data_IF_874700817762
#
_entry.id   IF_874700817762
#
_cell.length_a   1.000
_cell.length_b   1.000
_cell.length_c   1.000
_cell.angle_alpha   90.00
_cell.angle_beta   90.00
_cell.angle_gamma   90.00
#
_symmetry.space_group_name_H-M   'P 1'
#
loop_
_entity.id
_entity.type
_entity.pdbx_description
1 polymer ?
#
# COMPACT_ATOMS: atom_id res chain seq x y z
N UNK A 1 -22.83 17.66 0.02
CA UNK A 1 -21.85 17.96 1.33
C UNK A 1 -21.37 16.65 2.33
N UNK A 2 -20.10 15.88 1.22
CA UNK A 2 -19.28 14.81 1.70
C UNK A 2 -18.25 14.86 1.44
N UNK A 3 -17.55 15.75 1.05
CA UNK A 3 -15.89 16.28 0.68
C UNK A 3 -15.42 16.80 1.93
N UNK A 4 -16.70 17.41 3.07
CA UNK A 4 -15.62 18.06 3.83
C UNK A 4 -15.46 17.20 4.98
N UNK A 5 -16.11 15.68 5.03
CA UNK A 5 -16.24 14.60 6.10
C UNK A 5 -14.60 13.93 5.50
N UNK A 6 -14.70 13.88 4.01
CA UNK A 6 -13.06 13.13 3.48
C UNK A 6 -12.24 13.94 3.73
N UNK A 7 -11.82 15.21 3.97
CA UNK A 7 -11.41 16.10 4.43
C UNK A 7 -10.34 15.81 5.78
N UNK A 8 -11.74 15.82 6.75
CA UNK A 8 -11.47 15.45 8.27
C UNK A 8 -10.93 13.82 8.73
N UNK A 9 -11.19 12.96 8.14
CA UNK A 9 -10.11 11.83 7.84
C UNK A 9 -8.75 11.95 7.55
N UNK A 10 -7.89 12.91 6.35
CA UNK A 10 -6.66 13.16 6.19
C UNK A 10 -5.68 13.34 6.73
N UNK A 11 -6.46 14.01 8.13
CA UNK A 11 -5.72 14.51 9.48
C UNK A 11 -4.79 14.02 10.45
N UNK A 12 -6.08 12.60 10.63
CA UNK A 12 -5.90 11.68 11.37
C UNK A 12 -5.33 10.20 10.86
N UNK A 13 -5.18 9.71 9.54
CA UNK A 13 -4.62 8.91 9.02
C UNK A 13 -3.45 8.88 8.86
N UNK A 14 -2.71 9.80 8.56
CA UNK A 14 -1.86 10.03 8.22
C UNK A 14 -1.24 9.96 9.31
N UNK A 15 -0.91 10.34 10.66
CA UNK A 15 -0.88 10.65 12.21
C UNK A 15 -0.67 9.42 12.68
N UNK A 16 -1.43 8.33 12.11
CA UNK A 16 -1.47 6.76 12.88
C UNK A 16 0.10 6.25 11.79
N UNK A 17 0.19 5.86 10.44
CA UNK A 17 0.96 5.21 9.95
C UNK A 17 2.22 5.93 10.30
N UNK A 18 2.51 7.15 10.38
CA UNK A 18 3.97 8.24 11.17
C UNK A 18 4.51 7.43 12.56
N UNK A 19 2.92 7.16 13.23
CA UNK A 19 3.07 6.63 14.70
C UNK A 19 3.68 5.27 14.46
N UNK A 20 3.31 4.46 13.62
CA UNK A 20 3.80 3.21 13.54
C UNK A 20 5.11 2.99 12.98
N UNK A 21 5.56 3.91 12.54
CA UNK A 21 7.35 3.73 11.93
C UNK A 21 7.66 3.97 12.97
N UNK A 22 7.28 4.88 14.14
CA UNK A 22 7.80 5.03 14.98
C UNK A 22 8.09 4.01 16.20
N UNK A 23 6.87 3.67 16.30
CA UNK A 23 6.47 2.56 17.48
C UNK A 23 7.07 1.21 17.04
N UNK A 24 7.06 0.49 15.44
CA UNK A 24 8.02 -0.11 15.03
C UNK A 24 10.05 -0.05 15.22
N UNK A 25 10.16 1.32 15.96
CA UNK A 25 11.74 0.93 16.07
C UNK A 25 12.01 1.35 17.83
N UNK A 26 11.72 0.48 18.39
CA UNK A 26 12.23 0.33 19.59
C UNK A 26 13.62 0.11 19.67
N UNK A 27 14.94 1.22 18.77
CA UNK A 27 15.85 1.47 19.20
C UNK A 27 15.84 3.15 17.80
N UNK A 28 15.54 3.93 19.12
CA UNK A 28 15.20 5.34 18.63
C UNK A 28 16.03 6.39 19.60
N UNK A 29 17.07 5.90 20.03
CA UNK A 29 17.69 7.11 19.88
C UNK A 29 18.55 7.33 18.78
N UNK A 30 19.16 8.85 18.72
CA UNK A 30 19.49 9.45 17.47
C UNK A 30 18.61 9.27 16.06
N UNK A 31 17.77 10.24 15.95
CA UNK A 31 16.95 10.77 15.18
C UNK A 31 18.26 11.77 14.42
N UNK A 32 18.66 10.82 13.08
CA UNK A 32 19.42 12.30 12.41
C UNK A 32 20.14 11.34 11.11
N UNK A 33 20.69 10.40 11.76
CA UNK A 33 21.56 10.10 10.15
C UNK A 33 20.89 8.21 10.21
N UNK A 34 20.32 7.87 10.09
CA UNK A 34 19.72 6.47 10.68
C UNK A 34 19.18 6.17 9.19
N UNK A 35 18.69 7.61 8.47
CA UNK A 35 17.94 7.47 7.32
C UNK A 35 19.20 6.53 6.13
N UNK A 36 20.33 6.74 6.14
CA UNK A 36 21.12 6.12 5.17
C UNK A 36 21.12 4.61 4.92
N UNK A 37 21.65 4.31 6.35
CA UNK A 37 21.68 2.14 6.90
C UNK A 37 20.53 1.65 6.55
N UNK A 38 19.17 2.18 6.77
CA UNK A 38 18.29 1.24 6.07
C UNK A 38 18.03 0.68 5.12
N UNK A 39 19.07 1.55 3.51
CA UNK A 39 18.98 1.43 2.67
C UNK A 39 19.95 -0.07 2.46
N UNK A 40 21.07 -0.31 3.22
CA UNK A 40 21.83 -1.60 2.78
C UNK A 40 21.73 -2.93 3.65
N UNK A 41 20.60 -2.41 4.90
CA UNK A 41 19.94 -3.87 5.42
C UNK A 41 18.85 -4.48 4.62
N UNK A 42 17.74 -3.65 4.06
CA UNK A 42 17.07 -4.14 3.17
C UNK A 42 17.50 -4.92 1.91
N UNK A 43 18.50 -4.27 1.32
CA UNK A 43 18.90 -4.87 0.16
C UNK A 43 19.58 -6.77 0.49
N UNK A 44 20.36 -6.50 1.27
CA UNK A 44 21.02 -7.67 2.00
C UNK A 44 20.28 -8.85 2.66
N UNK A 45 18.87 -8.50 3.38
CA UNK A 45 18.29 -9.47 3.94
C UNK A 45 17.20 -10.05 2.55
N UNK A 46 17.28 -9.22 1.34
CA UNK A 46 16.39 -9.44 0.20
C UNK A 46 17.16 -11.04 -0.11
N UNK A 47 18.31 -10.17 -1.11
CA UNK A 47 19.42 -11.27 -1.67
C UNK A 47 19.50 -12.36 -1.24
N UNK A 48 19.51 -13.12 0.39
CA UNK A 48 19.82 -14.09 0.78
C UNK A 48 18.69 -15.17 0.56
N UNK A 49 17.34 -14.59 0.45
CA UNK A 49 16.28 -15.53 -0.04
C UNK A 49 15.81 -15.58 -1.00
N UNK A 50 16.22 -14.53 -1.99
CA UNK A 50 15.94 -14.67 -3.81
C UNK A 50 16.33 -16.29 -4.58
N UNK A 51 16.51 -17.31 -3.84
CA UNK A 51 16.89 -18.58 -4.48
C UNK A 51 15.61 -18.98 -4.80
N UNK A 52 14.48 -18.60 -3.90
CA UNK A 52 13.09 -19.56 -4.43
C UNK A 52 11.82 -19.24 -4.67
N UNK A 53 11.60 -17.84 -4.56
CA UNK A 53 10.05 -17.36 -4.03
C UNK A 53 10.23 -16.69 -5.31
N UNK A 54 8.54 -16.75 -5.90
CA UNK A 54 7.52 -15.75 -6.67
C UNK A 54 8.18 -14.27 -6.44
N UNK A 55 7.80 -13.26 -7.43
CA UNK A 55 7.95 -12.24 -6.83
C UNK A 55 7.02 -11.16 -6.19
N UNK A 56 5.94 -11.73 -5.55
CA UNK A 56 4.91 -11.49 -4.56
C UNK A 56 5.67 -12.04 -3.34
N UNK A 57 6.09 -13.23 -3.01
CA UNK A 57 6.60 -13.45 -1.89
C UNK A 57 7.72 -12.48 -1.28
N UNK A 58 8.62 -11.80 -2.13
CA UNK A 58 9.58 -11.15 -2.09
C UNK A 58 9.15 -9.99 -1.32
N UNK A 59 7.60 -9.81 -1.14
CA UNK A 59 7.25 -8.45 -0.59
C UNK A 59 7.38 -8.65 1.25
N UNK A 60 7.73 -8.30 1.91
CA UNK A 60 7.89 -8.23 3.25
C UNK A 60 7.15 -6.90 3.83
N UNK A 61 7.22 -5.49 3.21
CA UNK A 61 6.81 -4.32 3.93
C UNK A 61 5.34 -4.34 3.41
N UNK A 62 3.78 -3.66 4.00
CA UNK A 62 3.05 -3.99 4.03
C UNK A 62 2.38 -2.34 3.49
N UNK A 63 3.63 -1.45 3.18
CA UNK A 63 3.09 -0.69 2.38
C UNK A 63 3.96 -0.70 1.51
N UNK A 64 4.71 -1.20 0.63
CA UNK A 64 4.99 -1.65 -0.74
C UNK A 64 3.77 -2.64 -1.28
N UNK A 65 3.13 -3.68 -0.39
CA UNK A 65 2.48 -4.41 -1.12
C UNK A 65 1.34 -3.86 -1.14
N UNK A 66 0.67 -2.88 -0.24
CA UNK A 66 -0.40 -1.69 -0.07
C UNK A 66 -0.28 -1.05 -1.72
N UNK A 67 0.93 -0.37 -1.91
CA UNK A 67 1.24 -0.13 -3.12
C UNK A 67 1.31 -0.89 -4.52
N UNK A 68 1.80 -2.00 -4.66
CA UNK A 68 1.43 -3.14 -5.34
C UNK A 68 0.33 -3.72 -6.13
N UNK A 69 -0.69 -3.64 -4.70
CA UNK A 69 -2.18 -3.83 -5.16
C UNK A 69 -3.28 -2.62 -6.07
N UNK A 70 -2.57 -1.03 -5.08
CA UNK A 70 -3.36 -0.05 -5.86
C UNK A 70 -3.01 0.09 -7.16
N UNK A 71 -1.47 -0.48 -7.73
CA UNK A 71 -0.91 -0.31 -9.05
C UNK A 71 -1.65 -0.95 -9.94
N UNK A 72 -1.99 -2.48 -9.28
CA UNK A 72 -2.87 -3.35 -10.11
C UNK A 72 -4.28 -3.23 -10.56
N UNK A 73 -4.75 -2.35 -9.19
CA UNK A 73 -6.34 -2.42 -9.58
C UNK A 73 -6.69 -1.16 -10.47
N UNK A 74 -5.64 -0.36 -10.41
CA UNK A 74 -5.71 1.37 -10.95
C UNK A 74 -5.31 0.52 -12.47
N UNK A 75 -4.61 -0.03 -13.19
CA UNK A 75 -4.20 -0.87 -14.18
C UNK A 75 -5.08 -2.13 -14.78
N UNK A 76 -6.28 -2.43 -14.22
CA UNK A 76 -7.15 -3.21 -14.32
C UNK A 76 -8.44 -2.65 -15.78
N UNK A 77 -7.86 -1.25 -15.51
CA UNK A 77 -8.61 -0.87 -16.78
C UNK A 77 -7.81 -0.68 -18.24
N UNK A 78 -6.66 -1.18 -17.92
CA UNK A 78 -5.25 -0.63 -19.22
C UNK A 78 -3.86 -0.72 -18.78
N UNK A 79 -3.61 -0.08 -19.42
CA UNK A 79 -2.02 0.82 -18.61
C UNK A 79 -2.42 1.69 -17.45
N UNK A 80 -1.62 1.40 -16.62
CA UNK A 80 -1.80 2.62 -15.66
C UNK A 80 -1.54 3.99 -15.86
N UNK A 81 -2.37 5.08 -15.65
CA UNK A 81 -2.63 6.31 -16.34
C UNK A 81 -1.46 7.28 -15.37
N UNK A 82 -0.85 8.35 -16.02
CA UNK A 82 0.02 9.30 -15.41
C UNK A 82 -0.80 9.98 -13.88
N UNK A 83 -1.92 10.10 -14.15
CA UNK A 83 -2.95 10.71 -13.10
C UNK A 83 -3.37 9.28 -11.63
N UNK A 84 -3.45 8.68 -12.11
CA UNK A 84 -3.32 6.98 -11.41
C UNK A 84 -2.52 7.21 -10.75
N UNK A 85 -0.69 6.86 -11.39
CA UNK A 85 0.27 7.09 -10.67
C UNK A 85 0.41 8.22 -9.85
N UNK A 86 0.45 9.68 -10.46
CA UNK A 86 0.28 10.63 -9.22
C UNK A 86 -0.25 10.75 -8.09
N UNK A 87 -1.63 10.05 -8.49
CA UNK A 87 -2.57 9.92 -7.21
C UNK A 87 -2.01 8.44 -6.17
N UNK A 88 -1.43 7.31 -6.73
CA UNK A 88 -0.87 6.99 -6.08
C UNK A 88 0.46 7.08 -4.92
N UNK A 89 1.27 7.79 -6.28
CA UNK A 89 2.23 8.53 -5.23
C UNK A 89 2.19 9.15 -3.93
N UNK A 90 0.86 10.26 -4.25
CA UNK A 90 0.74 11.09 -3.46
C UNK A 90 0.00 10.63 -2.29
N UNK A 91 -0.39 8.98 -2.26
CA UNK A 91 -1.25 8.58 -1.35
C UNK A 91 -0.39 7.89 -0.20
N UNK A 92 0.92 7.52 -0.80
CA UNK A 92 2.14 6.93 -0.56
C UNK A 92 2.73 7.97 0.16
N UNK A 93 2.90 9.29 0.33
CA UNK A 93 3.90 10.43 1.03
C UNK A 93 2.72 10.75 2.23
N UNK A 94 1.02 10.75 1.60
CA UNK A 94 0.21 11.80 3.00
C UNK A 94 -0.42 10.49 3.94
N UNK A 95 -0.62 9.32 3.16
CA UNK A 95 -0.88 8.43 4.19
C UNK A 95 -0.01 7.60 5.11
N UNK A 96 0.67 6.89 3.47
CA UNK A 96 1.56 5.79 4.45
C UNK A 96 2.94 6.29 4.66
N UNK A 97 2.92 7.93 4.71
CA UNK A 97 4.28 8.46 4.79
C UNK A 97 5.50 7.50 4.74
N UNK A 98 5.23 7.14 3.44
CA UNK A 98 6.97 6.27 2.62
C UNK A 98 7.55 7.56 2.45
N UNK A 99 9.45 7.09 3.25
CA UNK A 99 10.02 8.40 2.82
C UNK A 99 10.60 8.35 1.57
N UNK A 100 10.94 7.36 1.26
CA UNK A 100 11.01 6.90 -0.49
C UNK A 100 10.36 6.28 -1.25
N UNK A 101 9.50 7.27 -1.81
CA UNK A 101 8.34 6.98 -2.86
C UNK A 101 8.78 5.85 -4.08
N UNK A 102 9.45 6.85 -4.42
CA UNK A 102 10.36 6.21 -5.93
C UNK A 102 10.31 4.63 -5.92
N UNK A 103 11.32 4.48 -4.88
CA UNK A 103 12.38 3.04 -5.17
C UNK A 103 11.04 1.97 -4.39
N UNK A 104 9.67 2.64 -3.90
CA UNK A 104 8.92 1.45 -3.15
C UNK A 104 7.90 1.51 -4.48
N UNK A 105 7.58 2.33 -4.68
CA UNK A 105 6.65 2.45 -6.26
C UNK A 105 7.51 1.59 -6.92
N UNK A 106 8.29 1.69 -7.84
CA UNK A 106 9.06 0.92 -8.84
C UNK A 106 9.00 -0.64 -8.40
N UNK A 107 9.57 -0.57 -7.15
CA UNK A 107 9.19 -1.96 -6.90
C UNK A 107 7.89 -2.84 -6.48
N UNK A 108 6.96 -1.55 -6.29
CA UNK A 108 5.69 -2.44 -6.18
C UNK A 108 5.15 -2.48 -7.78
N UNK A 109 5.67 -1.69 -8.48
CA UNK A 109 4.74 -1.48 -9.96
C UNK A 109 5.70 -2.85 -10.49
N UNK A 110 7.11 -3.26 -10.12
CA UNK A 110 7.45 -4.50 -11.12
C UNK A 110 6.93 -5.94 -10.33
N UNK A 111 6.33 -5.69 -9.02
CA UNK A 111 5.64 -7.08 -8.27
C UNK A 111 4.03 -6.93 -9.18
N UNK A 112 3.54 -6.01 -9.32
CA UNK A 112 2.10 -5.83 -9.68
C UNK A 112 2.04 -6.67 -11.35
N UNK A 113 3.04 -5.70 -12.02
CA UNK A 113 3.82 -6.20 -13.65
C UNK A 113 3.69 -7.99 -13.82
N UNK A 114 4.09 -8.77 -12.69
CA UNK A 114 3.68 -9.99 -12.20
C UNK A 114 3.08 -10.87 -12.06
N UNK A 115 1.64 -10.05 -12.10
CA UNK A 115 0.47 -10.42 -11.65
C UNK A 115 -0.83 -10.33 -12.20
N UNK A 116 -1.66 -11.63 -13.12
CA UNK A 116 -2.56 -11.29 -13.73
C UNK A 116 -4.11 -10.54 -13.31
N UNK A 117 -4.31 -10.71 -12.29
CA UNK A 117 -5.58 -10.15 -11.50
C UNK A 117 -5.14 -9.55 -10.18
N UNK A 118 -5.20 -8.04 -9.97
CA UNK A 118 -5.37 -7.29 -8.59
C UNK A 118 -6.27 -8.12 -7.69
N UNK A 119 -7.10 -8.96 -7.89
CA UNK A 119 -8.01 -10.03 -7.18
C UNK A 119 -6.87 -10.89 -5.85
N UNK A 120 -6.08 -11.27 -6.69
CA UNK A 120 -4.63 -12.52 -6.47
C UNK A 120 -3.97 -11.53 -5.77
N UNK A 121 -3.82 -10.27 -5.29
CA UNK A 121 -2.78 -9.79 -4.55
C UNK A 121 -3.39 -9.25 -3.09
N UNK A 122 -4.69 -8.97 -3.52
CA UNK A 122 -5.40 -8.69 -2.01
C UNK A 122 -5.34 -9.70 -1.31
N UNK A 123 -5.75 -11.00 -2.09
CA UNK A 123 -5.72 -12.46 -1.30
C UNK A 123 -3.99 -12.68 -0.60
N UNK A 124 -3.17 -12.84 -1.36
CA UNK A 124 -1.71 -12.86 -0.80
C UNK A 124 -1.97 -12.16 0.05
N UNK A 125 -1.41 -10.79 -0.24
CA UNK A 125 -0.97 -9.51 1.02
C UNK A 125 -1.61 -9.86 2.56
N UNK A 126 -3.81 -10.26 2.26
CA UNK A 126 -4.11 -10.50 2.97
C UNK A 126 -3.76 -10.83 4.66
N UNK A 127 -2.70 -11.53 4.27
CA UNK A 127 -2.53 -12.25 6.03
C UNK A 127 -0.92 -11.07 6.47
N UNK A 128 -0.57 -10.44 5.81
CA UNK A 128 0.11 -9.42 5.60
C UNK A 128 -0.01 -8.25 6.45
N UNK A 129 -1.23 -7.66 6.06
CA UNK A 129 -1.37 -6.72 6.62
C UNK A 129 -2.43 -7.28 7.61
N UNK A 130 -3.49 -8.11 7.87
CA UNK A 130 -4.03 -8.46 9.42
C UNK A 130 -2.84 -8.95 10.14
N UNK A 131 -1.98 -9.07 9.90
CA UNK A 131 -0.66 -9.33 10.93
C UNK A 131 -0.22 -8.14 11.52
N UNK A 132 -0.06 -7.11 10.50
CA UNK A 132 0.82 -5.81 10.38
C UNK A 132 0.44 -4.40 10.61
N UNK A 133 -0.83 -4.77 10.04
CA UNK A 133 -1.88 -3.27 9.99
C UNK A 133 -2.74 -3.25 11.43
N UNK A 134 -2.91 -2.20 12.00
CA UNK A 134 -4.09 -1.73 12.73
C UNK A 134 -5.23 -1.61 12.32
N UNK A 135 -6.38 -1.43 12.36
CA UNK A 135 -7.79 -1.67 12.17
C UNK A 135 -7.89 -0.10 11.49
N UNK A 136 -7.77 0.82 11.93
CA UNK A 136 -7.35 2.74 11.09
C UNK A 136 -6.77 2.52 9.85
N UNK A 137 -5.82 1.67 9.80
CA UNK A 137 -4.72 1.60 8.86
C UNK A 137 -5.32 0.70 8.03
N UNK A 138 -5.91 -0.46 8.35
CA UNK A 138 -7.19 -1.11 6.99
C UNK A 138 -7.79 -0.83 6.26
N UNK A 139 -8.72 0.31 7.40
CA UNK A 139 -9.40 0.90 6.73
C UNK A 139 -9.06 2.48 5.89
N UNK A 140 -7.63 2.79 6.39
CA UNK A 140 -7.41 3.48 5.42
C UNK A 140 -6.69 3.12 4.08
N UNK A 141 -6.26 1.71 3.90
CA UNK A 141 -5.84 1.23 2.75
C UNK A 141 -6.97 0.78 1.97
N UNK A 142 -8.21 0.65 2.23
CA UNK A 142 -9.42 0.28 1.71
C UNK A 142 -10.29 1.69 0.98
N UNK A 143 -10.11 2.89 1.60
CA UNK A 143 -10.18 4.00 1.49
C UNK A 143 -9.10 4.80 0.04
N UNK A 144 -7.78 4.35 0.10
CA UNK A 144 -6.73 4.92 -0.45
C UNK A 144 -7.07 3.84 -1.87
N UNK A 145 -7.63 2.97 -2.05
CA UNK A 145 -7.77 1.92 -2.82
C UNK A 145 -9.18 2.13 -3.73
N UNK A 146 -10.69 2.50 -2.71
CA UNK A 146 -11.67 3.23 -3.52
C UNK A 146 -11.19 4.42 -3.99
N UNK A 147 -10.60 5.05 -3.79
CA UNK A 147 -9.89 6.77 -4.00
C UNK A 147 -9.12 6.65 -5.68
N UNK A 148 -8.36 5.63 -5.73
CA UNK A 148 -7.32 5.38 -7.17
C UNK A 148 -8.48 4.68 -7.76
N UNK A 149 -9.55 3.80 -7.38
CA UNK A 149 -10.52 3.30 -8.56
C UNK A 149 -11.20 3.88 -9.13
N UNK A 150 -11.67 5.58 -8.77
CA UNK A 150 -11.83 6.58 -9.27
C UNK A 150 -11.15 7.58 -9.63
N UNK A 151 -9.91 7.80 -9.89
CA UNK A 151 -9.37 8.34 -10.53
C UNK A 151 -9.55 8.79 -11.90
N UNK A 152 -9.32 7.65 -13.05
CA UNK A 152 -9.95 7.39 -14.49
C UNK A 152 -11.32 7.38 -14.47
N UNK A 153 -12.12 8.21 -13.73
CA UNK A 153 -13.89 8.05 -13.69
C UNK A 153 -14.50 6.76 -12.81
N UNK A 154 -15.59 6.26 -13.00
CA UNK A 154 -16.46 5.94 -12.58
C UNK A 154 -16.11 4.45 -12.52
N UNK A 155 -15.45 3.64 -11.02
CA UNK A 155 -14.94 2.25 -10.77
C UNK A 155 -15.65 1.05 -11.76
N UNK A 156 -15.13 0.48 -12.55
CA UNK A 156 -15.14 -0.50 -13.10
C UNK A 156 -16.09 -2.14 -12.45
N UNK A 157 -16.70 -2.95 -13.15
CA UNK A 157 -17.28 -3.63 -12.35
C UNK A 157 -16.09 -4.66 -11.54
N UNK A 158 -15.06 -4.91 -12.62
CA UNK A 158 -13.89 -5.72 -11.66
C UNK A 158 -13.13 -4.52 -10.93
N UNK A 159 -12.92 -3.44 -10.78
CA UNK A 159 -12.72 -3.01 -9.35
C UNK A 159 -13.56 -2.66 -8.54
N UNK A 160 -14.77 -2.78 -8.59
CA UNK A 160 -15.89 -2.50 -7.59
C UNK A 160 -15.67 -4.35 -6.95
N UNK A 161 -15.40 -5.49 -7.90
CA UNK A 161 -14.97 -6.70 -7.04
C UNK A 161 -14.04 -7.13 -6.63
N UNK A 162 -12.69 -6.39 -6.55
CA UNK A 162 -11.72 -6.51 -5.82
C UNK A 162 -11.88 -5.23 -4.65
N UNK A 163 -12.43 -4.25 -4.63
CA UNK A 163 -12.70 -3.29 -3.75
C UNK A 163 -13.27 -4.44 -2.63
N UNK A 164 -14.38 -5.03 -3.12
CA UNK A 164 -15.32 -6.05 -2.27
C UNK A 164 -14.46 -6.92 -1.91
N UNK A 165 -13.85 -7.70 -2.37
CA UNK A 165 -12.77 -8.66 -1.83
C UNK A 165 -11.67 -7.94 -0.70
N UNK A 166 -11.13 -7.01 -1.17
CA UNK A 166 -10.18 -6.10 -0.20
C UNK A 166 -10.99 -5.90 1.21
N UNK A 167 -12.21 -5.13 1.37
CA UNK A 167 -12.89 -4.77 2.17
C UNK A 167 -13.24 -6.29 3.24
N UNK A 168 -13.52 -7.72 2.89
CA UNK A 168 -13.84 -9.15 3.69
C UNK A 168 -12.25 -9.06 3.70
N UNK A 169 -11.41 -9.26 2.91
CA UNK A 169 -9.94 -9.30 3.44
C UNK A 169 -8.91 -9.16 4.69
N UNK A 170 -9.23 -7.37 4.50
CA UNK A 170 -9.07 -6.64 5.75
C UNK A 170 -9.91 -6.78 6.81
N UNK A 171 -11.03 -7.51 6.99
CA UNK A 171 -12.01 -7.89 8.04
C UNK A 171 -12.81 -6.74 8.77
N UNK A 172 -12.65 -5.73 7.71
CA UNK A 172 -13.92 -4.35 8.23
C UNK A 172 -15.62 -5.15 8.50
N UNK A 173 -15.41 -5.96 8.32
CA UNK A 173 -17.24 -6.57 8.46
C UNK A 173 -17.60 -6.37 9.47
N UNK A 174 -18.27 -5.07 9.17
CA UNK A 174 -19.58 -4.61 9.97
C UNK A 174 -19.80 -4.42 11.37
N UNK A 175 -20.67 -3.11 11.49
CA UNK A 175 -20.88 -1.42 11.50
C UNK A 175 -20.01 -0.86 12.76
#
# INVERSE_FOLDING_TARGET
MHIVAAILSILGAAAFWFYRMRAAGQALSEVGDAAQHLRGAYRRKRFRNKAESSPVAAVDDPAAAATAFLISLAASRGSLTPDAEAAIKAQMESVMAVPNVEDVFVFARWVADHVHDPGDLSLRFSKLWIGHLQPAERADLYDMASRIAAVDGEPTDLQIGCLRALHVRLGLTRP
#
